data_IF_627428972332
#
_entry.id   IF_627428972332
#
_cell.length_a   1.000
_cell.length_b   1.000
_cell.length_c   1.000
_cell.angle_alpha   90.00
_cell.angle_beta   90.00
_cell.angle_gamma   90.00
#
_symmetry.space_group_name_H-M   'P 1'
#
loop_
_entity.id
_entity.type
_entity.pdbx_description
1 polymer ?
#
# COMPACT_ATOMS: atom_id res chain seq x y z
N UNK A 1 4.69 -5.68 5.10
CA UNK A 1 5.78 -4.70 4.45
C UNK A 1 6.21 -3.71 5.65
N UNK A 2 5.40 -2.68 5.40
CA UNK A 2 5.58 -1.29 6.17
C UNK A 2 6.10 -1.65 7.36
N UNK A 3 6.09 -2.35 8.51
CA UNK A 3 7.09 -2.54 9.58
C UNK A 3 8.17 -3.39 9.53
N UNK A 4 8.26 -3.93 8.31
CA UNK A 4 9.81 -4.62 7.99
C UNK A 4 10.77 -3.17 7.68
N UNK A 5 10.12 -2.25 6.23
CA UNK A 5 10.63 -0.86 5.90
C UNK A 5 10.94 -0.44 6.81
N UNK A 6 9.98 0.32 7.51
CA UNK A 6 10.15 1.14 8.97
C UNK A 6 11.57 0.83 10.06
N UNK A 7 11.63 -0.68 10.08
CA UNK A 7 12.32 -1.40 11.00
C UNK A 7 13.62 -0.61 10.03
N UNK A 8 13.99 -1.35 8.72
CA UNK A 8 15.73 -1.27 8.50
C UNK A 8 15.57 0.47 7.91
N UNK A 9 14.83 1.56 7.76
CA UNK A 9 14.49 2.69 7.67
C UNK A 9 15.18 3.75 9.23
N UNK A 10 14.97 3.28 10.34
CA UNK A 10 15.15 3.34 11.64
C UNK A 10 16.69 2.96 11.69
N UNK A 11 16.82 1.52 11.08
CA UNK A 11 17.98 1.33 11.49
C UNK A 11 18.74 2.40 10.25
N UNK A 12 19.02 2.54 9.08
CA UNK A 12 19.24 3.72 8.34
C UNK A 12 19.87 4.72 9.04
N UNK A 13 19.05 5.48 9.71
CA UNK A 13 18.79 7.04 10.17
C UNK A 13 19.59 6.46 11.10
N UNK A 14 19.77 5.65 11.86
CA UNK A 14 20.83 5.09 13.36
C UNK A 14 22.37 5.48 12.59
N UNK A 15 22.52 4.55 11.71
CA UNK A 15 24.16 4.50 10.96
C UNK A 15 24.60 5.81 10.57
N UNK A 16 23.45 6.62 10.01
CA UNK A 16 23.70 7.71 9.31
C UNK A 16 24.39 8.78 10.25
N UNK A 17 23.21 8.69 11.40
CA UNK A 17 23.99 9.55 12.94
C UNK A 17 25.35 9.07 13.52
N UNK A 18 25.74 7.51 13.43
CA UNK A 18 26.66 7.00 13.75
C UNK A 18 28.05 7.53 13.09
N UNK A 19 27.81 7.42 11.37
CA UNK A 19 29.03 7.75 10.58
C UNK A 19 29.40 9.14 10.69
N UNK A 20 28.37 9.98 11.37
CA UNK A 20 28.50 11.63 11.60
C UNK A 20 29.36 11.66 12.93
N UNK A 21 29.15 11.38 14.00
CA UNK A 21 29.90 10.94 14.95
C UNK A 21 31.30 10.38 14.78
N UNK A 22 31.35 9.18 13.75
CA UNK A 22 32.31 8.61 13.72
C UNK A 22 33.82 9.36 12.51
N UNK A 23 33.18 10.19 11.31
CA UNK A 23 33.80 11.55 10.96
C UNK A 23 33.92 12.76 11.82
N UNK A 24 33.05 13.07 12.55
CA UNK A 24 33.54 14.16 14.14
C UNK A 24 34.95 13.62 14.74
N UNK A 25 35.01 12.07 14.98
CA UNK A 25 35.83 11.65 15.99
C UNK A 25 37.42 11.45 15.32
N UNK A 26 37.05 11.01 13.89
CA UNK A 26 38.18 10.89 13.06
C UNK A 26 39.19 12.65 12.78
N UNK A 27 37.95 13.57 12.08
CA UNK A 27 38.23 14.50 12.66
C UNK A 27 39.35 15.27 13.39
N UNK A 28 39.00 14.87 15.15
CA UNK A 28 39.94 14.85 16.26
C UNK A 28 41.07 14.09 16.00
N UNK A 29 40.97 12.76 16.16
CA UNK A 29 41.77 12.25 15.73
C UNK A 29 42.95 12.49 14.94
N UNK A 30 43.00 13.04 13.43
CA UNK A 30 43.87 13.38 12.71
C UNK A 30 44.21 15.11 13.39
N UNK A 31 43.61 15.87 13.63
CA UNK A 31 43.85 17.04 14.60
C UNK A 31 45.22 16.78 15.32
N UNK A 32 44.49 15.68 16.55
CA UNK A 32 45.72 15.32 17.63
C UNK A 32 47.02 14.84 16.99
N UNK A 33 46.69 13.76 16.21
CA UNK A 33 47.97 13.35 15.38
C UNK A 33 48.92 14.48 14.92
N UNK A 34 48.58 15.30 14.11
CA UNK A 34 48.92 16.49 13.38
C UNK A 34 49.94 17.35 14.56
N UNK A 35 48.99 17.41 15.35
CA UNK A 35 49.35 18.40 17.15
C UNK A 35 50.34 17.76 17.64
N UNK A 36 50.63 16.03 17.46
CA UNK A 36 51.87 15.39 18.30
C UNK A 36 52.96 15.32 17.10
N UNK A 37 52.67 15.61 16.10
CA UNK A 37 53.96 15.48 14.92
C UNK A 37 54.44 16.99 14.97
N UNK A 38 53.66 17.76 14.91
CA UNK A 38 54.19 19.27 15.27
C UNK A 38 55.57 19.46 16.60
N UNK A 39 54.71 18.83 17.65
CA UNK A 39 55.36 18.92 19.10
C UNK A 39 56.76 17.58 18.91
N UNK A 40 56.86 16.77 18.19
CA UNK A 40 57.86 15.89 18.22
C UNK A 40 58.68 16.29 17.44
N UNK A 41 58.43 17.51 16.00
CA UNK A 41 59.59 18.11 15.29
C UNK A 41 60.48 19.14 16.18
N UNK A 42 59.60 19.89 17.36
CA UNK A 42 60.04 21.02 17.77
C UNK A 42 60.71 20.21 18.60
N UNK A 43 60.34 19.21 19.30
CA UNK A 43 61.07 18.10 20.62
C UNK A 43 62.20 17.92 19.72
N UNK A 44 62.52 17.60 19.06
CA UNK A 44 64.16 17.74 18.40
C UNK A 44 64.84 18.76 18.41
N UNK A 45 64.54 19.43 17.81
CA UNK A 45 65.18 21.03 17.75
C UNK A 45 65.73 21.19 19.17
N UNK A 46 64.50 20.53 20.06
CA UNK A 46 64.81 21.27 21.54
C UNK A 46 65.85 19.94 22.74
N UNK A 47 66.33 19.64 21.99
CA UNK A 47 67.21 18.61 22.87
C UNK A 47 66.55 17.32 24.46
N UNK A 48 65.13 17.85 24.34
CA UNK A 48 64.64 17.16 25.67
C UNK A 48 64.10 15.87 24.92
N UNK A 49 64.93 14.66 25.84
CA UNK A 49 64.36 13.27 24.92
C UNK A 49 62.82 13.10 25.98
N UNK A 50 62.33 12.82 24.72
CA UNK A 50 60.81 12.24 25.35
C UNK A 50 60.93 10.66 24.47
N UNK A 51 59.62 10.16 24.80
CA UNK A 51 59.48 8.99 24.81
C UNK A 51 58.31 8.58 24.02
N UNK A 52 58.98 7.65 21.96
CA UNK A 52 58.52 7.64 21.23
C UNK A 52 57.27 7.00 20.93
N UNK A 53 56.84 5.90 21.59
CA UNK A 53 55.42 5.41 22.00
C UNK A 53 54.33 5.87 21.85
N UNK A 54 54.21 7.17 21.90
CA UNK A 54 52.85 8.23 21.63
C UNK A 54 53.00 8.30 20.30
N UNK A 55 53.44 8.26 19.19
CA UNK A 55 52.90 8.67 17.70
C UNK A 55 52.56 7.15 17.17
N UNK A 56 52.95 6.57 17.66
CA UNK A 56 52.82 5.11 16.94
C UNK A 56 51.24 4.99 17.47
N UNK A 57 51.28 4.83 18.56
CA UNK A 57 49.49 5.04 19.38
C UNK A 57 48.63 6.04 18.60
N UNK A 58 48.71 7.27 18.49
CA UNK A 58 48.08 8.11 17.85
C UNK A 58 47.30 7.66 16.29
N UNK A 59 48.51 7.27 15.98
CA UNK A 59 48.41 6.86 14.20
C UNK A 59 47.04 5.67 13.61
N UNK A 60 47.77 4.53 15.34
CA UNK A 60 46.86 3.44 15.28
C UNK A 60 45.48 4.55 15.81
N UNK A 61 45.03 4.81 16.45
CA UNK A 61 43.72 4.83 16.75
C UNK A 61 43.45 6.02 15.56
N UNK A 62 44.08 6.75 14.86
CA UNK A 62 43.78 7.78 13.75
C UNK A 62 43.19 6.60 12.74
N UNK A 63 43.96 5.66 12.32
CA UNK A 63 43.43 4.65 11.60
C UNK A 63 42.13 3.46 12.14
N UNK A 64 42.18 3.56 13.16
CA UNK A 64 40.93 2.97 13.87
C UNK A 64 39.72 3.53 13.26
N UNK A 65 39.44 5.11 13.67
CA UNK A 65 38.49 5.57 13.72
C UNK A 65 38.53 6.23 12.16
N UNK A 66 39.07 5.62 11.35
CA UNK A 66 39.16 5.65 9.81
C UNK A 66 38.53 4.97 8.89
N UNK A 67 38.85 3.38 10.00
CA UNK A 67 38.17 2.05 9.73
C UNK A 67 36.65 2.49 10.42
N UNK A 68 36.53 2.65 11.41
CA UNK A 68 34.83 2.59 11.83
C UNK A 68 33.95 3.75 10.86
N UNK A 69 34.54 4.96 10.28
CA UNK A 69 33.96 5.88 9.35
C UNK A 69 33.51 5.04 8.39
N UNK A 70 34.46 4.02 7.41
CA UNK A 70 34.22 3.36 6.31
C UNK A 70 33.31 1.96 6.69
N UNK A 71 33.25 1.26 7.61
CA UNK A 71 32.39 0.19 7.98
C UNK A 71 30.87 1.10 8.01
N UNK A 72 30.85 1.92 8.85
CA UNK A 72 29.39 3.20 8.49
C UNK A 72 29.35 2.82 7.43
N UNK A 73 30.33 3.38 6.19
CA UNK A 73 29.50 3.77 4.87
C UNK A 73 29.13 2.43 4.37
N UNK A 74 29.94 1.27 4.29
CA UNK A 74 29.31 0.03 4.26
C UNK A 74 28.18 -0.14 4.38
N UNK A 75 28.14 -0.40 5.90
CA UNK A 75 26.68 -1.02 6.54
C UNK A 75 25.19 0.09 5.96
N UNK A 76 25.76 1.30 5.76
CA UNK A 76 24.66 2.32 5.15
C UNK A 76 24.52 1.88 3.76
N UNK A 77 25.11 1.36 3.03
CA UNK A 77 24.96 1.30 1.75
C UNK A 77 23.83 -0.26 1.10
N UNK A 78 24.24 -1.45 2.19
CA UNK A 78 23.93 -2.44 2.68
C UNK A 78 22.12 -2.30 2.88
N UNK A 79 21.95 -1.30 3.68
CA UNK A 79 20.90 -0.89 4.38
C UNK A 79 20.07 -0.20 3.15
N UNK A 80 20.92 0.79 2.33
CA UNK A 80 20.13 1.19 1.55
C UNK A 80 19.77 0.11 0.45
N UNK A 81 20.19 -0.66 0.13
CA UNK A 81 19.94 -1.90 -0.51
C UNK A 81 18.94 -2.89 -0.58
N UNK A 82 18.94 -3.35 0.69
CA UNK A 82 17.82 -4.05 1.23
C UNK A 82 16.77 -2.96 1.25
N UNK A 83 16.49 -2.01 1.68
CA UNK A 83 15.25 -1.40 1.31
C UNK A 83 15.02 -1.52 0.06
N UNK A 84 15.92 -1.24 -0.90
CA UNK A 84 15.53 -0.99 -2.61
C UNK A 84 15.02 -2.36 -2.82
N UNK A 85 15.76 -3.43 -2.22
CA UNK A 85 15.09 -4.84 -2.72
C UNK A 85 13.69 -5.05 -1.50
N UNK A 86 13.21 -4.63 -1.20
CA UNK A 86 12.39 -5.40 -0.33
C UNK A 86 10.93 -4.41 -1.16
N UNK A 87 11.19 -2.99 -1.31
CA UNK A 87 9.99 -2.29 -2.14
C UNK A 87 10.55 -2.83 -3.58
N UNK A 88 10.75 -3.68 -4.18
CA UNK A 88 10.95 -4.00 -5.74
C UNK A 88 10.43 -5.06 -5.41
N UNK A 89 10.48 -6.21 -4.37
CA UNK A 89 9.58 -7.09 -4.26
C UNK A 89 8.24 -6.91 -3.52
N UNK A 90 7.78 -6.23 -2.72
CA UNK A 90 6.20 -5.41 -2.54
C UNK A 90 5.69 -4.99 -3.89
N UNK A 91 6.32 -4.17 -4.57
CA UNK A 91 5.75 -3.98 -6.31
C UNK A 91 5.75 -4.92 -6.74
N UNK A 92 6.28 -5.78 -6.86
CA UNK A 92 6.24 -7.08 -7.86
C UNK A 92 4.83 -8.36 -7.68
N UNK A 93 4.90 -8.21 -6.51
CA UNK A 93 3.37 -8.51 -5.56
C UNK A 93 2.44 -7.88 -5.40
N UNK A 94 2.33 -6.83 -5.86
CA UNK A 94 1.33 -5.70 -5.99
C UNK A 94 1.21 -6.20 -7.01
N UNK A 95 2.00 -6.00 -8.38
CA UNK A 95 1.43 -6.28 -9.63
C UNK A 95 1.24 -7.88 -9.89
N UNK A 96 1.40 -9.30 -9.30
CA UNK A 96 0.92 -9.84 -9.24
C UNK A 96 -0.37 -10.16 -8.96
N UNK A 97 -0.88 -9.30 -7.81
CA UNK A 97 -2.11 -9.26 -7.66
C UNK A 97 -3.22 -8.51 -8.34
N UNK A 98 -2.81 -7.84 -8.97
CA UNK A 98 -3.40 -7.03 -10.19
C UNK A 98 -3.85 -7.81 -11.10
N UNK A 99 -3.12 -8.10 -11.80
CA UNK A 99 -2.69 -9.26 -13.10
C UNK A 99 -3.46 -10.79 -12.51
N UNK A 100 -3.87 -10.57 -11.12
CA UNK A 100 -4.46 -12.21 -11.03
C UNK A 100 -6.41 -11.62 -10.99
N UNK A 101 -6.37 -10.43 -10.46
CA UNK A 101 -7.85 -9.83 -10.44
C UNK A 101 -8.28 -9.43 -11.80
N UNK A 102 -7.25 -8.68 -12.78
CA UNK A 102 -7.71 -8.66 -14.21
C UNK A 102 -7.81 -9.59 -15.25
N UNK A 103 -7.51 -11.12 -15.00
CA UNK A 103 -8.02 -12.04 -15.49
C UNK A 103 -9.46 -12.74 -15.08
N UNK A 104 -10.06 -12.09 -13.73
CA UNK A 104 -11.48 -12.66 -13.17
C UNK A 104 -12.38 -11.91 -13.65
N UNK A 105 -11.91 -10.40 -13.62
CA UNK A 105 -13.21 -9.61 -13.78
C UNK A 105 -13.56 -9.92 -15.45
N UNK A 106 -12.48 -10.16 -16.15
CA UNK A 106 -13.01 -10.43 -17.77
C UNK A 106 -13.53 -11.60 -17.75
N UNK A 107 -14.06 -12.82 -17.15
CA UNK A 107 -14.77 -13.87 -16.55
C UNK A 107 -16.50 -13.65 -16.20
N UNK A 108 -16.30 -12.29 -16.37
CA UNK A 108 -18.39 -12.07 -15.92
C UNK A 108 -19.19 -13.17 -16.44
N UNK A 109 -19.34 -14.46 -16.34
CA UNK A 109 -20.33 -15.38 -16.72
C UNK A 109 -21.54 -14.45 -16.15
N UNK A 110 -22.69 -14.38 -17.49
CA UNK A 110 -24.03 -14.18 -17.20
C UNK A 110 -24.69 -15.27 -16.12
N UNK A 111 -25.14 -15.34 -15.25
CA UNK A 111 -25.49 -16.52 -14.92
C UNK A 111 -27.01 -16.14 -15.02
N UNK A 112 -27.73 -16.57 -15.87
CA UNK A 112 -29.11 -16.15 -16.11
C UNK A 112 -30.06 -17.17 -15.29
N UNK A 113 -30.67 -16.68 -13.61
CA UNK A 113 -31.02 -17.10 -12.95
C UNK A 113 -32.43 -17.11 -13.74
N UNK A 114 -32.73 -18.37 -14.15
CA UNK A 114 -34.51 -18.79 -14.53
C UNK A 114 -35.15 -18.63 -13.35
N UNK A 115 -36.60 -17.76 -12.92
CA UNK A 115 -36.98 -17.39 -12.16
C UNK A 115 -37.60 -18.99 -11.70
N UNK A 116 -37.43 -19.49 -10.83
CA UNK A 116 -38.03 -20.64 -10.45
C UNK A 116 -39.75 -20.49 -9.46
N UNK A 117 -40.81 -21.55 -10.10
CA UNK A 117 -42.17 -21.20 -10.04
C UNK A 117 -42.27 -20.87 -8.36
N UNK A 118 -41.36 -21.24 -7.12
CA UNK A 118 -41.60 -21.92 -6.05
C UNK A 118 -41.03 -20.29 -5.05
N UNK A 119 -40.75 -19.12 -5.39
CA UNK A 119 -40.44 -18.02 -4.87
C UNK A 119 -41.79 -16.89 -5.83
N UNK A 120 -42.54 -17.25 -6.55
CA UNK A 120 -43.80 -15.90 -6.61
C UNK A 120 -44.71 -16.27 -5.66
N UNK A 121 -44.81 -15.06 -4.43
CA UNK A 121 -45.72 -15.29 -3.55
C UNK A 121 -46.90 -14.36 -4.05
N UNK A 122 -48.05 -14.20 -4.62
CA UNK A 122 -48.84 -13.26 -4.42
C UNK A 122 -49.82 -13.23 -4.16
N UNK A 123 -49.36 -11.88 -3.06
CA UNK A 123 -49.73 -12.02 -1.83
C UNK A 123 -51.24 -11.45 -2.15
N UNK A 124 -51.48 -10.77 -3.19
CA UNK A 124 -52.72 -10.47 -3.62
C UNK A 124 -53.65 -11.03 -5.44
N UNK A 125 -54.71 -11.96 -4.56
CA UNK A 125 -55.42 -12.62 -5.70
C UNK A 125 -56.92 -12.33 -6.14
N UNK A 126 -57.04 -11.34 -7.27
CA UNK A 126 -58.63 -10.81 -6.78
C UNK A 126 -59.31 -11.41 -8.16
N UNK A 127 -60.57 -11.92 -8.36
CA UNK A 127 -61.45 -12.68 -9.22
C UNK A 127 -62.75 -11.36 -9.92
N UNK A 128 -62.12 -11.24 -10.89
CA UNK A 128 -63.12 -10.45 -11.25
C UNK A 128 -64.07 -10.22 -12.30
N UNK A 129 -65.16 -10.74 -12.07
CA UNK A 129 -66.86 -11.31 -12.74
C UNK A 129 -67.08 -9.91 -12.94
N UNK A 130 -67.08 -9.94 -14.82
CA UNK A 130 -67.84 -9.27 -15.66
C UNK A 130 -68.86 -9.68 -16.26
N UNK A 131 -70.25 -9.29 -16.39
CA UNK A 131 -71.12 -9.62 -16.47
C UNK A 131 -71.71 -8.55 -17.44
N UNK A 132 -72.33 -9.29 -18.77
CA UNK A 132 -72.50 -8.86 -19.99
C UNK A 132 -73.99 -9.06 -20.10
N UNK A 133 -75.40 -8.19 -20.43
CA UNK A 133 -76.11 -8.41 -20.86
C UNK A 133 -76.39 -8.37 -22.46
N UNK A 134 -76.67 -9.38 -22.69
CA UNK A 134 -77.23 -9.51 -24.53
C UNK A 134 -78.64 -8.56 -24.33
N UNK A 135 -78.70 -7.93 -25.23
CA UNK A 135 -80.31 -6.51 -25.68
C UNK A 135 -80.50 -6.65 -27.13
N UNK A 136 -81.19 -6.69 -27.51
CA UNK A 136 -82.53 -6.99 -28.68
C UNK A 136 -82.03 -5.79 -29.17
N UNK A 137 -81.77 -4.84 -30.07
CA UNK A 137 -81.78 -3.61 -30.59
C UNK A 137 -82.32 -3.42 -32.13
N UNK A 138 -83.50 -3.76 -32.64
CA UNK A 138 -83.66 -3.37 -33.80
C UNK A 138 -83.72 -5.26 -34.28
N UNK A 139 -83.23 -5.63 -35.19
CA UNK A 139 -83.40 -6.97 -35.65
C UNK A 139 -82.24 -7.65 -35.13
N UNK A 140 -81.19 -7.52 -34.51
CA UNK A 140 -80.13 -7.71 -33.95
C UNK A 140 -79.72 -7.85 -32.71
N UNK A 141 -78.71 -8.90 -31.85
CA UNK A 141 -78.45 -9.10 -30.79
C UNK A 141 -77.23 -8.05 -30.39
N UNK A 142 -77.48 -7.43 -29.41
CA UNK A 142 -75.80 -6.71 -29.21
C UNK A 142 -75.42 -6.94 -27.60
N UNK A 143 -74.16 -7.07 -27.57
CA UNK A 143 -73.66 -7.45 -25.70
C UNK A 143 -73.64 -5.84 -25.12
N UNK A 144 -74.12 -5.55 -24.41
CA UNK A 144 -73.78 -4.31 -23.26
C UNK A 144 -73.06 -5.07 -22.08
N UNK A 145 -72.01 -4.41 -21.80
CA UNK A 145 -71.25 -4.66 -20.41
C UNK A 145 -72.21 -3.89 -19.40
N UNK A 146 -72.78 -4.90 -18.33
CA UNK A 146 -73.25 -4.61 -17.18
C UNK A 146 -72.90 -3.20 -16.42
N UNK A 147 -71.84 -2.81 -16.42
CA UNK A 147 -71.00 -1.75 -15.82
C UNK A 147 -70.82 -0.92 -16.71
N UNK A 148 -71.30 0.32 -16.06
CA UNK A 148 -70.84 1.69 -16.79
C UNK A 148 -69.69 1.86 -17.29
N UNK A 149 -69.20 2.31 -18.57
CA UNK A 149 -67.81 2.60 -18.96
C UNK A 149 -66.95 3.27 -18.54
N UNK A 150 -67.17 3.51 -17.26
CA UNK A 150 -66.50 5.21 -16.40
C UNK A 150 -65.72 4.46 -14.87
N UNK A 151 -65.70 3.18 -14.88
CA UNK A 151 -65.76 2.59 -13.17
C UNK A 151 -65.01 1.85 -13.04
N UNK A 152 -63.82 1.24 -14.67
CA UNK A 152 -63.04 -0.09 -14.83
C UNK A 152 -61.98 1.13 -15.16
N UNK A 153 -60.73 1.03 -14.23
CA UNK A 153 -59.66 1.33 -14.87
C UNK A 153 -58.63 0.45 -15.20
N UNK A 154 -57.77 0.00 -15.98
CA UNK A 154 -57.38 -1.15 -16.54
C UNK A 154 -55.76 -0.99 -15.03
N UNK A 155 -55.90 -1.84 -14.33
CA UNK A 155 -54.39 -2.54 -13.55
C UNK A 155 -53.09 -1.54 -14.32
N UNK A 156 -52.46 -1.11 -14.22
CA UNK A 156 -51.23 -0.61 -14.75
C UNK A 156 -50.32 -1.47 -13.99
N UNK A 157 -49.41 -2.50 -14.18
CA UNK A 157 -48.60 -3.01 -13.39
C UNK A 157 -46.91 -2.50 -13.36
N UNK A 158 -47.13 -1.40 -12.80
CA UNK A 158 -46.09 0.32 -12.50
C UNK A 158 -46.70 0.67 -11.46
N UNK A 159 -47.57 0.51 -10.83
CA UNK A 159 -48.01 1.40 -9.69
C UNK A 159 -47.63 0.85 -8.30
N UNK A 160 -46.92 -0.59 -7.98
CA UNK A 160 -46.61 -0.98 -7.20
C UNK A 160 -44.62 -1.04 -6.98
N UNK A 161 -44.42 -0.19 -6.58
CA UNK A 161 -43.62 0.06 -6.10
C UNK A 161 -42.90 -0.95 -4.54
#
# INVERSE_FOLDING_TARGET
YDRKLDTLDHRLKREERELRQDEDELSDRKMEEIGTHAENVFSLFSHRRRRMTTSLTKRRMTQQAQADVEESIEEIDDLEDQIREMEAEFKGKLDEIGDRWGSVVNDISEVTLTPTKSRIFIDDFGVAWMPYYLVEVGDGIVEVSAFGEGLVKPFSANDAN
#
